data_IF_136008668289
#
_entry.id   IF_136008668289
#
_cell.length_a   1.000
_cell.length_b   1.000
_cell.length_c   1.000
_cell.angle_alpha   90.00
_cell.angle_beta   90.00
_cell.angle_gamma   90.00
#
_symmetry.space_group_name_H-M   'P 1'
#
loop_
_entity.id
_entity.type
_entity.pdbx_description
1 polymer ?
#
# COMPACT_ATOMS: atom_id res chain seq x y z
N UNK A 1 -13.47 -10.71 4.53
CA UNK A 1 -12.57 -9.62 5.45
C UNK A 1 -13.24 -8.53 4.81
N UNK A 2 -13.25 -8.30 3.50
CA UNK A 2 -13.97 -6.57 2.44
C UNK A 2 -15.27 -7.08 3.02
N UNK A 3 -15.90 -7.07 2.75
CA UNK A 3 -17.26 -6.57 2.87
C UNK A 3 -17.74 -6.48 4.30
N UNK A 4 -17.22 -7.08 5.41
CA UNK A 4 -17.27 -6.86 6.85
C UNK A 4 -16.43 -4.95 7.13
N UNK A 5 -15.14 -5.05 6.65
CA UNK A 5 -14.61 -4.08 7.13
C UNK A 5 -15.40 -2.75 6.21
N UNK A 6 -15.58 -2.92 5.10
CA UNK A 6 -15.98 -1.70 3.62
C UNK A 6 -17.52 -2.57 3.35
N UNK A 7 -18.46 -2.71 4.17
CA UNK A 7 -19.73 -2.67 3.47
C UNK A 7 -20.08 -1.64 2.18
N UNK A 8 -19.81 -0.56 1.98
CA UNK A 8 -20.06 0.64 1.10
C UNK A 8 -19.88 0.03 -0.05
N UNK A 9 -18.67 -1.20 -0.56
CA UNK A 9 -18.12 -1.30 -1.63
C UNK A 9 -19.19 -2.65 -2.00
N UNK A 10 -19.97 -3.21 -1.42
CA UNK A 10 -20.67 -4.36 -1.46
C UNK A 10 -22.08 -3.77 -2.75
N UNK A 11 -22.02 -2.91 -2.74
CA UNK A 11 -23.42 -2.68 -4.11
C UNK A 11 -22.17 -2.85 -5.41
N UNK A 12 -20.78 -2.65 -5.47
CA UNK A 12 -20.63 -2.95 -6.73
C UNK A 12 -20.32 -4.34 -7.14
N UNK A 13 -20.40 -5.54 -6.25
CA UNK A 13 -20.96 -6.33 -6.71
C UNK A 13 -22.22 -7.65 -6.37
N UNK A 14 -23.20 -6.31 -6.10
CA UNK A 14 -24.64 -6.61 -6.77
C UNK A 14 -24.98 -7.70 -7.45
N UNK A 15 -24.28 -7.21 -8.37
CA UNK A 15 -25.04 -8.48 -9.86
C UNK A 15 -23.56 -9.10 -10.21
N UNK A 16 -23.05 -9.85 -9.13
CA UNK A 16 -21.42 -10.40 -9.59
C UNK A 16 -21.64 -11.92 -9.05
N UNK A 17 -21.33 -12.97 -9.55
CA UNK A 17 -21.50 -14.40 -9.15
C UNK A 17 -20.10 -14.60 -8.26
N UNK A 18 -20.17 -14.42 -7.32
CA UNK A 18 -19.01 -14.45 -6.23
C UNK A 18 -18.28 -15.36 -6.45
N UNK A 19 -18.78 -16.68 -6.82
CA UNK A 19 -17.89 -17.80 -6.37
C UNK A 19 -17.31 -17.62 -8.06
N UNK A 20 -17.51 -17.12 -9.05
CA UNK A 20 -16.62 -17.26 -10.44
C UNK A 20 -15.56 -15.76 -9.85
N UNK A 21 -16.00 -14.66 -9.13
CA UNK A 21 -15.01 -13.75 -9.10
C UNK A 21 -14.03 -14.23 -7.75
N UNK A 22 -14.05 -15.23 -6.86
CA UNK A 22 -13.26 -15.65 -6.62
C UNK A 22 -12.36 -16.42 -7.12
N UNK A 23 -12.96 -17.11 -8.23
CA UNK A 23 -12.16 -17.66 -9.20
C UNK A 23 -10.90 -16.58 -10.00
N UNK A 24 -11.85 -15.51 -10.65
CA UNK A 24 -10.97 -14.57 -11.57
C UNK A 24 -10.51 -13.68 -10.28
N UNK A 25 -10.42 -13.31 -9.04
CA UNK A 25 -9.30 -12.98 -8.57
C UNK A 25 -8.07 -13.68 -8.07
N UNK A 26 -8.34 -14.83 -7.71
CA UNK A 26 -7.17 -16.03 -7.40
C UNK A 26 -6.49 -15.86 -8.60
N UNK A 27 -6.80 -16.42 -9.67
CA UNK A 27 -6.13 -16.29 -11.33
C UNK A 27 -5.43 -15.08 -11.38
N UNK A 28 -5.59 -14.14 -11.57
CA UNK A 28 -5.27 -12.82 -11.40
C UNK A 28 -4.17 -12.44 -10.62
N UNK A 29 -4.42 -12.94 -9.16
CA UNK A 29 -3.45 -13.03 -8.61
C UNK A 29 -2.11 -14.15 -8.78
N UNK A 30 -2.72 -15.11 -9.22
CA UNK A 30 -1.57 -16.74 -10.05
C UNK A 30 -0.72 -15.39 -11.17
N UNK A 31 -1.63 -15.05 -12.02
CA UNK A 31 -0.53 -14.28 -12.85
C UNK A 31 0.09 -13.36 -12.57
N UNK A 32 0.06 -12.55 -11.70
CA UNK A 32 0.94 -11.42 -11.34
C UNK A 32 2.08 -12.18 -10.58
N UNK A 33 1.61 -13.12 -9.13
CA UNK A 33 2.93 -13.87 -9.03
C UNK A 33 3.89 -14.55 -9.86
N UNK A 34 3.43 -15.59 -10.76
CA UNK A 34 3.87 -16.03 -11.95
C UNK A 34 5.25 -15.14 -12.76
N UNK A 35 4.25 -13.95 -12.88
CA UNK A 35 4.89 -12.76 -13.84
C UNK A 35 5.76 -11.78 -12.93
N UNK A 36 6.17 -11.76 -11.50
CA UNK A 36 6.76 -10.59 -10.86
C UNK A 36 8.30 -10.31 -11.16
N UNK A 37 8.90 -11.56 -12.26
CA UNK A 37 9.86 -11.43 -12.94
C UNK A 37 10.47 -11.01 -14.25
N UNK A 38 9.13 -10.68 -14.68
CA UNK A 38 8.82 -10.63 -15.80
C UNK A 38 7.87 -9.36 -16.27
N UNK A 39 8.33 -8.04 -15.28
CA UNK A 39 7.46 -6.57 -15.34
C UNK A 39 7.16 -5.94 -16.59
N UNK A 40 8.27 -6.02 -17.62
CA UNK A 40 7.71 -5.49 -18.55
C UNK A 40 6.88 -5.86 -19.67
N UNK A 41 6.33 -7.56 -18.81
CA UNK A 41 5.16 -7.99 -20.00
C UNK A 41 3.87 -7.58 -18.96
N UNK A 42 4.40 -7.51 -17.35
CA UNK A 42 3.26 -7.47 -16.45
C UNK A 42 2.41 -5.84 -16.68
N UNK A 43 3.22 -4.78 -16.80
CA UNK A 43 2.81 -3.78 -17.21
C UNK A 43 1.45 -3.49 -17.99
N UNK A 44 1.67 -3.64 -19.56
CA UNK A 44 0.59 -3.80 -20.21
C UNK A 44 -0.87 -4.53 -20.08
N UNK A 45 -0.43 -5.81 -18.77
CA UNK A 45 -2.15 -6.30 -18.48
C UNK A 45 -2.51 -5.80 -17.97
N UNK A 46 -1.70 -5.32 -16.59
CA UNK A 46 -2.06 -4.45 -15.61
C UNK A 46 -3.20 -3.72 -16.00
N UNK A 47 -2.35 -2.66 -17.26
CA UNK A 47 -3.30 -1.29 -17.58
C UNK A 47 -4.26 -1.57 -18.06
N UNK A 48 -4.38 -2.40 -19.09
CA UNK A 48 -5.38 -3.15 -19.97
C UNK A 48 -6.34 -3.61 -18.74
N UNK A 49 -6.31 -4.46 -17.63
CA UNK A 49 -7.12 -4.90 -16.77
C UNK A 49 -7.72 -3.67 -15.45
N UNK A 50 -6.56 -2.13 -15.68
CA UNK A 50 -6.93 -0.96 -14.83
C UNK A 50 -8.18 -0.40 -15.62
N UNK A 51 -8.45 -0.20 -17.16
CA UNK A 51 -9.23 0.15 -18.01
C UNK A 51 -10.28 -0.36 -17.86
N UNK A 52 -10.41 -2.10 -17.85
CA UNK A 52 -11.90 -2.68 -17.82
C UNK A 52 -12.52 -2.52 -16.19
N UNK A 53 -11.48 -2.13 -15.05
CA UNK A 53 -11.78 -2.29 -14.08
C UNK A 53 -12.88 -0.45 -13.75
N UNK A 54 -12.49 0.31 -14.74
CA UNK A 54 -13.72 1.62 -14.95
C UNK A 54 -14.58 1.28 -15.28
N UNK A 55 -15.36 0.01 -16.26
CA UNK A 55 -16.47 -0.48 -16.53
C UNK A 55 -17.09 -1.14 -15.60
N UNK A 56 -16.51 -1.50 -14.86
CA UNK A 56 -17.11 -2.55 -13.40
C UNK A 56 -17.31 -1.66 -12.24
N UNK A 57 -17.58 0.13 -12.40
CA UNK A 57 -17.33 1.45 -11.21
C UNK A 57 -16.21 1.31 -10.62
N UNK A 58 -15.10 0.73 -10.52
CA UNK A 58 -14.09 0.84 -9.79
C UNK A 58 -13.83 2.21 -10.04
N UNK A 59 -12.96 2.73 -8.86
CA UNK A 59 -12.79 3.94 -8.90
C UNK A 59 -11.47 3.89 -7.84
N UNK A 60 -10.59 5.32 -7.59
CA UNK A 60 -9.49 4.99 -6.94
C UNK A 60 -9.72 4.92 -5.52
N UNK A 61 -10.70 5.19 -4.81
CA UNK A 61 -11.11 5.54 -3.50
C UNK A 61 -11.23 3.95 -3.09
N UNK A 62 -11.64 2.60 -3.89
CA UNK A 62 -12.00 1.69 -3.64
C UNK A 62 -10.56 0.82 -3.21
N UNK A 63 -9.43 0.93 -4.25
CA UNK A 63 -8.40 0.20 -4.06
C UNK A 63 -7.46 0.24 -2.66
N UNK A 64 -7.68 0.80 -1.87
CA UNK A 64 -7.42 1.09 -0.42
C UNK A 64 -7.52 -0.26 0.36
N UNK A 65 -8.84 0.03 0.55
CA UNK A 65 -10.32 -1.16 0.96
C UNK A 65 -9.86 -2.36 0.17
N UNK A 66 -10.22 -2.38 -0.80
CA UNK A 66 -9.17 -4.19 -1.52
C UNK A 66 -7.67 -4.63 -0.97
N UNK A 67 -7.16 -3.28 -1.02
CA UNK A 67 -6.14 -3.96 -0.57
C UNK A 67 -5.55 -4.29 1.11
N UNK A 68 -6.15 -3.59 2.06
CA UNK A 68 -6.70 -3.64 3.12
C UNK A 68 -6.96 -5.33 3.34
N UNK A 69 -7.97 -5.43 2.78
CA UNK A 69 -9.01 -6.41 2.53
C UNK A 69 -8.17 -7.86 2.48
N UNK A 70 -7.35 -7.54 1.31
CA UNK A 70 -6.63 -8.69 0.71
C UNK A 70 -5.35 -8.90 2.03
N UNK A 71 -4.59 -7.99 2.04
CA UNK A 71 -3.11 -8.14 3.32
C UNK A 71 -3.66 -8.76 4.31
N UNK A 72 -5.18 -8.24 5.18
CA UNK A 72 -5.40 -9.16 5.98
C UNK A 72 -5.95 -10.23 5.78
N UNK A 73 -6.53 -10.79 4.35
CA UNK A 73 -7.06 -12.31 4.40
C UNK A 73 -5.27 -12.86 4.48
N UNK A 74 -4.30 -12.60 3.46
CA UNK A 74 -2.56 -12.70 3.64
C UNK A 74 -2.17 -13.14 5.10
N UNK A 75 -2.90 -12.52 5.92
CA UNK A 75 -2.43 -12.44 7.67
C UNK A 75 -2.60 -13.47 7.96
N UNK A 76 -4.45 -13.59 8.14
CA UNK A 76 -4.89 -15.03 7.96
C UNK A 76 -4.79 -16.53 7.86
N UNK A 77 -4.24 -16.63 6.66
CA UNK A 77 -3.36 -17.74 5.84
C UNK A 77 -1.99 -17.95 6.73
N UNK A 78 -1.21 -17.37 6.60
CA UNK A 78 0.43 -17.03 6.98
C UNK A 78 0.60 -17.62 8.11
N UNK A 79 -0.74 -16.37 9.19
CA UNK A 79 -0.12 -17.06 10.62
C UNK A 79 1.24 -16.67 11.12
N UNK A 80 2.30 -18.07 11.51
CA UNK A 80 3.56 -17.40 11.64
C UNK A 80 4.29 -17.33 10.46
N UNK A 81 4.20 -17.30 9.06
CA UNK A 81 4.81 -16.86 8.32
C UNK A 81 4.09 -15.31 7.57
N UNK A 82 3.45 -14.94 8.43
CA UNK A 82 3.42 -13.86 8.13
C UNK A 82 4.09 -12.29 8.70
N UNK A 83 5.26 -12.52 8.54
CA UNK A 83 6.48 -11.88 8.91
C UNK A 83 6.07 -10.25 8.53
N UNK A 84 6.73 -9.33 9.29
CA UNK A 84 7.43 -8.32 8.83
C UNK A 84 7.76 -7.84 7.45
N UNK A 85 8.85 -8.46 6.97
CA UNK A 85 9.22 -8.38 5.67
C UNK A 85 8.09 -8.83 4.51
N UNK A 86 7.66 -9.96 4.62
CA UNK A 86 6.64 -10.92 3.81
C UNK A 86 4.82 -9.61 3.75
N UNK A 87 4.69 -8.66 4.84
CA UNK A 87 3.99 -8.30 4.87
C UNK A 87 4.20 -6.80 4.03
N UNK A 88 5.32 -6.04 3.92
CA UNK A 88 6.35 -5.43 3.34
C UNK A 88 6.28 -5.81 2.06
N UNK A 89 6.61 -6.86 1.62
CA UNK A 89 6.60 -7.24 0.26
C UNK A 89 5.08 -7.04 -0.61
N UNK A 90 4.26 -7.57 0.47
CA UNK A 90 2.81 -7.51 -0.26
C UNK A 90 2.58 -6.09 -0.29
N UNK A 91 2.86 -5.64 0.18
CA UNK A 91 2.66 -3.82 0.75
C UNK A 91 3.17 -3.29 -0.83
N UNK A 92 4.30 -3.43 -1.00
CA UNK A 92 5.17 -2.81 -2.27
C UNK A 92 4.71 -3.57 -3.44
N UNK A 93 4.30 -4.44 -4.02
CA UNK A 93 3.30 -5.55 -4.41
C UNK A 93 2.50 -4.76 -4.84
N UNK A 94 1.42 -4.62 -4.62
CA UNK A 94 0.25 -4.40 -4.24
C UNK A 94 0.39 -3.15 -4.76
N UNK A 95 0.97 -2.13 -4.06
CA UNK A 95 1.01 -0.50 -4.55
C UNK A 95 1.68 -0.28 -6.17
N UNK A 96 2.42 -1.39 -6.35
CA UNK A 96 3.13 -1.37 -8.04
C UNK A 96 2.02 -2.02 -8.74
N UNK A 97 1.04 -2.90 -8.63
CA UNK A 97 -0.22 -3.30 -9.32
C UNK A 97 -0.80 -2.08 -9.60
N UNK A 98 -1.37 -1.78 -8.39
CA UNK A 98 -2.61 -0.46 -8.00
C UNK A 98 -2.32 0.57 -8.97
N UNK A 99 -0.96 0.84 -8.98
CA UNK A 99 -0.26 1.99 -9.91
C UNK A 99 -0.22 1.89 -11.33
N UNK A 100 -0.12 0.77 -11.73
CA UNK A 100 -0.50 0.10 -13.10
C UNK A 100 -1.72 0.57 -13.33
N UNK A 101 -2.87 -0.19 -12.90
CA UNK A 101 -4.21 -0.53 -12.89
C UNK A 101 -4.58 1.23 -12.84
N UNK A 102 -4.59 1.92 -11.96
CA UNK A 102 -5.09 3.36 -11.97
C UNK A 102 -4.68 4.09 -13.20
N UNK A 103 -3.21 4.03 -13.52
CA UNK A 103 -2.59 4.65 -14.74
C UNK A 103 -3.71 3.84 -16.38
N UNK A 104 -3.95 3.13 -16.06
CA UNK A 104 -4.81 2.09 -16.99
C UNK A 104 -6.24 2.44 -17.13
N UNK A 105 -6.63 2.90 -16.33
CA UNK A 105 -8.03 3.47 -15.81
C UNK A 105 -7.88 4.93 -16.19
N UNK A 106 -6.83 5.98 -16.72
CA UNK A 106 -6.52 7.14 -16.86
C UNK A 106 -6.78 7.81 -15.93
N UNK A 107 -6.55 7.61 -14.45
CA UNK A 107 -5.78 8.23 -13.32
C UNK A 107 -4.60 8.24 -13.68
N UNK A 108 -3.78 9.51 -13.95
CA UNK A 108 -2.67 10.17 -13.88
C UNK A 108 -2.31 10.28 -12.50
N UNK A 109 -1.75 9.68 -11.85
CA UNK A 109 -1.29 9.60 -10.18
C UNK A 109 -2.80 9.37 -9.28
N UNK A 110 -2.00 8.12 -8.56
CA UNK A 110 -2.77 7.94 -7.58
C UNK A 110 -3.35 9.08 -6.63
N UNK A 111 -4.56 9.20 -5.93
CA UNK A 111 -4.61 10.33 -4.98
C UNK A 111 -3.65 10.06 -3.73
N UNK A 112 -2.51 10.93 -3.79
CA UNK A 112 -1.88 10.58 -2.46
C UNK A 112 -2.78 10.56 -1.48
N UNK A 113 -2.43 9.61 -0.78
CA UNK A 113 -3.22 10.05 0.90
C UNK A 113 -2.32 10.72 1.49
N UNK A 114 -2.84 11.99 1.78
CA UNK A 114 -1.96 12.99 2.30
C UNK A 114 -2.22 12.63 3.65
N UNK A 115 -0.88 11.88 4.19
CA UNK A 115 -0.59 11.91 5.62
C UNK A 115 -0.84 13.02 6.71
N UNK A 116 -0.93 14.54 6.00
CA UNK A 116 -0.87 15.42 6.24
C UNK A 116 -2.43 16.30 7.10
N UNK A 117 -3.50 15.71 6.54
CA UNK A 117 -4.74 16.78 6.45
C UNK A 117 -5.14 15.96 7.72
N UNK A 118 -4.47 15.64 8.96
CA UNK A 118 -5.39 14.86 10.41
C UNK A 118 -4.78 15.89 11.54
N UNK A 119 -3.78 17.10 10.96
CA UNK A 119 -3.61 18.42 12.17
C UNK A 119 -3.56 19.67 12.09
N UNK A 120 -4.89 19.83 10.83
CA UNK A 120 -5.19 21.58 10.75
C UNK A 120 -6.56 21.63 10.78
N UNK A 121 -7.22 20.97 12.10
CA UNK A 121 -8.47 21.69 12.20
C UNK A 121 -8.51 21.35 13.82
N UNK A 122 -8.01 21.97 14.35
CA UNK A 122 -8.33 22.94 15.75
C UNK A 122 -7.53 23.67 16.11
N UNK A 123 -7.99 24.67 15.76
CA UNK A 123 -7.12 25.94 16.62
C UNK A 123 -7.49 27.87 15.45
N UNK A 124 -8.98 27.37 15.21
CA UNK A 124 -9.88 28.62 14.91
C UNK A 124 -10.98 28.92 15.52
N UNK A 125 -10.72 29.11 17.28
CA UNK A 125 -12.02 30.20 17.67
C UNK A 125 -11.85 29.65 19.40
N UNK A 126 -10.73 31.05 19.95
CA UNK A 126 -11.18 32.25 21.32
C UNK A 126 -10.01 32.82 21.39
N UNK A 127 -10.46 33.84 21.38
CA UNK A 127 -10.22 35.30 22.41
C UNK A 127 -8.57 36.39 22.61
N UNK A 128 -9.21 37.31 21.32
CA UNK A 128 -8.81 38.53 22.12
C UNK A 128 -8.27 38.60 23.47
N UNK A 129 -7.23 39.16 23.68
CA UNK A 129 -6.83 40.54 24.51
C UNK A 129 -5.46 40.82 24.96
N UNK A 130 -4.54 41.73 24.10
CA UNK A 130 -4.06 42.36 25.00
C UNK A 130 -2.74 42.74 25.73
N UNK A 131 -1.35 43.23 25.50
CA UNK A 131 -0.30 43.84 26.07
C UNK A 131 1.31 42.85 25.78
N UNK A 132 2.30 43.38 25.14
CA UNK A 132 3.55 43.90 25.51
C UNK A 132 4.48 43.15 26.35
N UNK A 133 6.20 43.24 26.02
CA UNK A 133 6.71 42.26 26.00
C UNK A 133 7.39 42.08 26.90
N UNK A 134 8.01 40.70 27.22
CA UNK A 134 9.73 40.49 28.47
C UNK A 134 10.75 39.84 27.86
N UNK A 135 11.84 40.72 27.88
CA UNK A 135 12.96 40.18 27.72
C UNK A 135 13.67 39.42 28.48
N UNK A 136 15.13 38.63 27.80
CA UNK A 136 15.87 38.21 28.78
C UNK A 136 15.80 36.43 29.48
N UNK A 137 16.35 35.93 28.06
CA UNK A 137 17.79 34.96 28.95
C UNK A 137 18.21 33.75 27.84
N UNK A 138 19.30 34.11 26.84
CA UNK A 138 20.23 33.57 26.35
C UNK A 138 21.42 33.11 27.34
N UNK A 139 21.38 31.89 28.02
CA UNK A 139 22.36 31.16 28.74
C UNK A 139 22.91 30.28 27.36
N UNK A 140 24.59 30.49 27.55
CA UNK A 140 25.32 29.71 26.61
C UNK A 140 25.47 28.25 26.85
N UNK A 141 25.86 27.33 26.43
CA UNK A 141 26.50 25.98 26.52
C UNK A 141 27.13 25.71 25.49
N UNK A 142 28.42 25.34 25.38
CA UNK A 142 29.27 25.47 24.63
C UNK A 142 30.32 24.06 23.71
N UNK A 143 30.65 25.03 22.58
CA UNK A 143 31.44 23.95 21.48
C UNK A 143 32.27 23.25 21.69
N UNK A 144 31.90 21.65 21.76
CA UNK A 144 33.01 20.81 20.97
C UNK A 144 33.23 20.42 20.08
N UNK A 145 34.23 19.87 19.79
CA UNK A 145 34.95 19.71 18.13
C UNK A 145 34.32 18.03 17.92
N UNK A 146 34.97 17.50 16.46
CA UNK A 146 34.02 17.26 15.64
C UNK A 146 34.43 15.60 15.67
N UNK A 147 33.46 14.52 15.61
CA UNK A 147 33.43 12.90 15.48
C UNK A 147 34.01 12.52 13.82
N UNK A 148 34.88 12.32 13.94
CA UNK A 148 34.82 11.54 12.09
C UNK A 148 35.72 9.88 13.16
N UNK A 149 34.82 9.13 12.05
CA UNK A 149 34.97 7.64 12.26
C UNK A 149 34.73 6.53 13.31
N UNK A 150 33.41 6.14 13.33
CA UNK A 150 33.60 5.05 13.78
C UNK A 150 32.21 4.24 12.19
N UNK A 151 33.04 3.39 11.46
CA UNK A 151 33.00 2.00 10.85
C UNK A 151 31.87 2.16 9.56
N UNK A 152 31.91 2.09 8.13
CA UNK A 152 32.38 1.48 7.69
C UNK A 152 31.16 0.01 7.74
N UNK A 153 30.52 -0.18 6.52
CA UNK A 153 29.19 -0.74 6.35
C UNK A 153 27.83 -0.82 5.98
N UNK A 154 27.13 0.63 5.89
CA UNK A 154 25.83 0.48 5.11
C UNK A 154 25.89 -0.15 4.24
N UNK A 155 25.10 -1.42 3.67
CA UNK A 155 25.23 -2.39 2.35
C UNK A 155 24.12 -1.19 1.38
N UNK A 156 25.23 -0.76 0.67
CA UNK A 156 24.85 -0.52 -0.65
C UNK A 156 24.19 -1.04 -1.76
N UNK A 157 22.95 -1.65 -1.13
CA UNK A 157 22.15 -2.52 -1.65
C UNK A 157 20.69 -2.70 -0.73
N UNK A 158 20.16 -1.55 -0.57
CA UNK A 158 18.61 -1.54 -0.87
C UNK A 158 18.19 -1.67 -2.05
N UNK A 159 18.12 -2.39 -3.08
CA UNK A 159 17.57 -2.53 -4.49
C UNK A 159 16.56 -2.26 -4.27
N UNK A 160 16.06 -1.61 -4.86
CA UNK A 160 14.54 -0.96 -4.96
C UNK A 160 13.83 -2.34 -5.89
N UNK A 161 13.83 -3.00 -5.62
CA UNK A 161 13.42 -4.59 -6.54
C UNK A 161 12.56 -5.22 -5.42
N UNK A 162 11.32 -5.57 -5.93
CA UNK A 162 10.68 -6.43 -5.39
C UNK A 162 11.17 -7.61 -4.52
N UNK A 163 10.81 -8.25 -3.43
CA UNK A 163 11.62 -9.42 -2.84
C UNK A 163 10.71 -10.52 -3.46
N UNK A 164 10.88 -11.22 -4.71
CA UNK A 164 10.35 -12.17 -5.42
C UNK A 164 10.42 -13.29 -4.85
N UNK A 165 11.21 -14.17 -4.51
CA UNK A 165 10.93 -15.31 -3.69
C UNK A 165 10.08 -15.09 -2.72
N UNK A 166 10.42 -14.22 -1.64
CA UNK A 166 9.14 -13.97 -0.46
C UNK A 166 8.08 -14.07 -0.74
N UNK A 167 7.32 -13.04 -1.94
CA UNK A 167 5.98 -12.75 -2.34
C UNK A 167 5.68 -14.02 -3.32
N UNK A 168 6.64 -15.28 -3.94
CA UNK A 168 6.58 -16.40 -4.68
C UNK A 168 6.10 -17.73 -3.82
N UNK A 169 7.01 -17.49 -2.70
CA UNK A 169 6.87 -18.41 -1.11
C UNK A 169 5.73 -18.63 -0.67
N UNK A 170 5.09 -17.20 -0.18
CA UNK A 170 4.24 -16.88 0.81
C UNK A 170 3.04 -17.10 -0.08
N UNK A 171 3.02 -16.76 -1.22
CA UNK A 171 1.76 -17.20 -1.97
C UNK A 171 1.56 -18.21 -2.33
N UNK A 172 2.49 -19.24 -2.51
CA UNK A 172 2.06 -20.77 -2.54
C UNK A 172 1.81 -21.46 -1.11
N UNK A 173 1.70 -20.89 0.27
CA UNK A 173 1.27 -21.32 0.97
C UNK A 173 -0.32 -20.65 1.20
N UNK A 174 -0.80 -19.39 0.84
CA UNK A 174 -1.89 -19.06 0.84
C UNK A 174 -3.03 -19.37 -0.44
N UNK A 175 -2.20 -20.06 -1.47
CA UNK A 175 -3.33 -20.69 -2.50
C UNK A 175 -3.75 -21.45 -1.89
N UNK A 176 -5.49 -21.34 -2.46
CA UNK A 176 -6.30 -23.26 -1.81
C UNK A 176 -5.88 -23.99 -2.50
N UNK A 177 -5.24 -25.04 -1.69
CA UNK A 177 -4.73 -26.35 -2.33
C UNK A 177 -6.41 -26.37 -2.87
N UNK A 178 -6.05 -26.53 -4.29
CA UNK A 178 -7.50 -27.08 -5.02
C UNK A 178 -7.21 -28.88 -5.23
N UNK A 179 -8.26 -29.09 -4.13
CA UNK A 179 -8.61 -30.35 -4.30
C UNK A 179 -10.26 -30.36 -4.88
#
# INVERSE_FOLDING_TARGET
NLFKAHPEVKPLFANTDMGNQEKKLLNSLVLVVENLRNPEALGPVLNALGGRHVSYGAIPKYYGPVGEALLLTFEQYLLEDWTPEVKKAWLDAFTAITSLMLKGAGVDHAPTTNKSEIAENSEQQAAKTITKPIEQKIEEIPQVEPAEQILTEIPEEASSELPVELLESSFEKVKPRAN
#
